data_IF_616267968911
#
_entry.id   IF_616267968911
#
_cell.length_a   1.000
_cell.length_b   1.000
_cell.length_c   1.000
_cell.angle_alpha   90.00
_cell.angle_beta   90.00
_cell.angle_gamma   90.00
#
_symmetry.space_group_name_H-M   'P 1'
#
loop_
_entity.id
_entity.type
_entity.pdbx_description
1 polymer ?
#
# COMPACT_ATOMS: atom_id res chain seq x y z
N UNK A 1 -16.64 -0.97 -31.10
CA UNK A 1 -15.40 -1.25 -30.56
C UNK A 1 -15.73 0.02 -29.46
N UNK A 2 -16.12 -0.36 -28.32
CA UNK A 2 -16.62 0.73 -26.88
C UNK A 2 -15.70 1.12 -26.25
N UNK A 3 -15.33 2.55 -26.38
CA UNK A 3 -14.16 3.34 -25.56
C UNK A 3 -15.29 4.16 -24.19
N UNK A 4 -14.50 3.07 -23.26
CA UNK A 4 -15.19 3.48 -22.12
C UNK A 4 -14.33 4.88 -21.62
N UNK A 5 -15.01 5.66 -21.92
CA UNK A 5 -14.90 7.15 -20.99
C UNK A 5 -14.59 6.86 -19.23
N UNK A 6 -13.62 6.83 -18.76
CA UNK A 6 -13.29 6.70 -17.62
C UNK A 6 -13.23 8.50 -16.96
N UNK A 7 -14.15 8.57 -16.20
CA UNK A 7 -14.34 9.54 -15.07
C UNK A 7 -12.59 10.44 -14.76
N UNK A 8 -12.66 11.86 -15.12
CA UNK A 8 -11.72 12.45 -14.19
C UNK A 8 -11.19 12.45 -12.84
N UNK A 9 -11.12 10.81 -12.58
CA UNK A 9 -10.36 10.76 -10.99
C UNK A 9 -8.79 10.77 -11.57
N UNK A 10 -8.09 10.81 -10.31
CA UNK A 10 -6.58 10.84 -10.21
C UNK A 10 -5.76 9.47 -11.11
N UNK A 11 -5.19 10.06 -12.21
CA UNK A 11 -4.86 9.14 -13.63
C UNK A 11 -3.61 8.84 -12.53
N UNK A 12 -3.37 7.60 -12.10
CA UNK A 12 -2.25 7.03 -11.49
C UNK A 12 -1.53 6.42 -12.80
N UNK A 13 -0.47 7.21 -13.33
CA UNK A 13 -0.03 6.39 -14.29
C UNK A 13 0.32 4.79 -14.30
N UNK A 14 0.67 3.97 -15.47
CA UNK A 14 0.66 2.70 -15.85
C UNK A 14 1.60 2.20 -14.34
N UNK A 15 1.12 1.13 -13.98
CA UNK A 15 2.29 0.25 -12.52
C UNK A 15 2.76 -0.61 -13.47
N UNK A 16 4.29 -0.80 -12.67
CA UNK A 16 5.23 -1.57 -13.28
C UNK A 16 5.61 -2.68 -12.26
N UNK A 17 5.93 -3.73 -12.76
CA UNK A 17 6.22 -4.85 -11.51
C UNK A 17 7.90 -4.71 -11.00
N UNK A 18 9.06 -4.67 -9.98
CA UNK A 18 10.06 -3.93 -9.68
C UNK A 18 10.87 -4.23 -10.86
N UNK A 19 11.40 -5.75 -11.47
CA UNK A 19 12.06 -5.92 -12.79
C UNK A 19 11.73 -4.80 -13.89
N UNK A 20 10.12 -4.95 -14.53
CA UNK A 20 10.30 -4.08 -15.88
C UNK A 20 10.57 -2.40 -15.27
N UNK A 21 9.79 -1.90 -14.06
CA UNK A 21 9.97 -1.00 -14.05
C UNK A 21 11.33 -0.14 -13.64
N UNK A 22 12.07 -1.61 -13.17
CA UNK A 22 14.12 -0.66 -13.18
C UNK A 22 14.67 -0.77 -14.73
N UNK A 23 13.78 -1.66 -15.27
CA UNK A 23 14.40 -1.56 -17.13
C UNK A 23 14.06 0.11 -17.34
N UNK A 24 12.50 0.25 -16.95
CA UNK A 24 11.78 1.65 -17.39
C UNK A 24 12.55 2.85 -17.23
N UNK A 25 12.98 2.82 -16.11
CA UNK A 25 13.04 4.23 -15.06
C UNK A 25 14.40 4.10 -14.90
N UNK A 26 15.53 2.83 -14.97
CA UNK A 26 16.70 2.93 -14.22
C UNK A 26 17.41 3.14 -13.19
N UNK A 27 17.89 4.34 -12.93
CA UNK A 27 18.58 4.93 -11.75
C UNK A 27 17.30 5.84 -10.56
N UNK A 28 16.73 6.16 -11.42
CA UNK A 28 15.30 6.96 -10.89
C UNK A 28 14.58 5.66 -9.41
N UNK A 29 14.50 4.09 -10.40
CA UNK A 29 13.80 3.72 -10.11
C UNK A 29 14.47 3.04 -8.55
N UNK A 30 15.51 2.56 -9.09
CA UNK A 30 16.22 2.47 -7.78
C UNK A 30 16.50 3.04 -6.32
N UNK A 31 16.42 4.18 -6.78
CA UNK A 31 16.44 5.51 -5.68
C UNK A 31 14.83 5.68 -5.15
N UNK A 32 13.94 4.95 -5.76
CA UNK A 32 12.47 5.29 -5.18
C UNK A 32 12.31 4.07 -4.41
N UNK A 33 13.05 3.10 -5.23
CA UNK A 33 12.67 1.30 -4.21
C UNK A 33 13.65 1.73 -2.72
N UNK A 34 14.82 2.35 -2.54
CA UNK A 34 15.55 2.22 -1.78
C UNK A 34 14.33 3.34 -0.75
N UNK A 35 14.06 4.31 -1.64
CA UNK A 35 13.63 5.18 -0.21
C UNK A 35 12.49 4.42 0.74
N UNK A 36 11.66 3.68 -0.49
CA UNK A 36 10.17 3.23 0.22
C UNK A 36 10.35 1.58 1.44
N UNK A 37 11.67 1.05 0.81
CA UNK A 37 12.46 0.18 1.58
C UNK A 37 12.88 0.49 3.45
N UNK A 38 13.71 1.76 2.95
CA UNK A 38 13.87 2.47 3.93
C UNK A 38 12.93 3.01 4.87
N UNK A 39 12.25 3.93 4.41
CA UNK A 39 10.70 4.38 5.48
C UNK A 39 10.01 3.20 6.30
N UNK A 40 9.94 1.85 5.28
CA UNK A 40 9.54 1.05 6.40
C UNK A 40 10.07 0.50 7.09
N UNK A 41 11.47 0.17 6.93
CA UNK A 41 12.65 -0.05 7.96
C UNK A 41 12.66 0.54 9.10
N UNK A 42 13.06 1.83 8.93
CA UNK A 42 12.67 2.98 10.12
C UNK A 42 11.75 2.78 10.82
N UNK A 43 10.36 2.82 10.29
CA UNK A 43 9.15 2.62 10.99
C UNK A 43 9.40 0.61 11.56
N UNK A 44 10.11 -0.15 11.90
CA UNK A 44 9.98 -1.69 11.94
C UNK A 44 8.60 -2.08 11.23
N UNK A 45 8.29 -1.92 9.93
CA UNK A 45 7.02 -2.45 9.86
C UNK A 45 7.78 -4.43 9.18
N UNK A 46 8.96 -4.44 9.25
CA UNK A 46 9.63 -5.65 9.34
C UNK A 46 11.17 -5.95 10.07
N UNK A 47 10.83 -7.73 10.12
CA UNK A 47 12.17 -7.87 10.61
C UNK A 47 12.82 -8.95 10.25
N UNK A 48 13.79 -8.36 9.67
CA UNK A 48 14.56 -9.93 8.36
C UNK A 48 14.55 -11.26 9.36
N UNK A 49 14.17 -12.37 8.99
CA UNK A 49 14.69 -14.00 9.66
C UNK A 49 15.05 -14.82 8.51
N UNK A 50 15.88 -14.97 8.80
CA UNK A 50 16.73 -16.74 7.97
C UNK A 50 15.85 -17.58 7.63
N UNK A 51 15.98 -18.23 6.36
CA UNK A 51 15.11 -19.98 6.58
C UNK A 51 15.32 -20.27 7.31
N UNK A 52 16.93 -20.92 7.63
CA UNK A 52 17.38 -21.92 8.71
C UNK A 52 16.46 -21.70 9.97
N UNK A 53 16.20 -20.73 10.70
CA UNK A 53 15.21 -20.08 11.98
C UNK A 53 13.77 -20.56 11.74
N UNK A 54 13.31 -20.72 10.45
CA UNK A 54 11.62 -20.62 10.49
C UNK A 54 11.33 -22.18 10.56
N UNK A 55 10.21 -22.77 11.24
CA UNK A 55 9.48 -23.99 11.42
C UNK A 55 9.04 -24.36 9.79
N UNK A 56 9.21 -25.18 9.72
CA UNK A 56 8.49 -25.99 8.41
C UNK A 56 6.73 -25.64 7.97
N UNK A 57 6.15 -25.04 9.28
CA UNK A 57 4.42 -24.39 9.01
C UNK A 57 5.09 -23.16 9.00
N UNK A 58 5.87 -22.54 9.26
CA UNK A 58 5.93 -20.92 8.94
C UNK A 58 6.40 -21.18 7.38
N UNK A 59 7.08 -21.36 7.02
CA UNK A 59 7.60 -21.64 5.37
C UNK A 59 6.19 -22.32 4.44
N UNK A 60 5.38 -23.01 4.96
CA UNK A 60 4.20 -23.12 4.11
C UNK A 60 3.17 -21.59 4.07
N UNK A 61 3.14 -20.65 5.16
CA UNK A 61 2.78 -20.02 5.48
C UNK A 61 3.18 -18.61 4.70
N UNK A 62 4.75 -18.48 4.19
CA UNK A 62 4.88 -17.45 3.71
C UNK A 62 4.31 -17.02 2.63
N UNK A 63 4.64 -15.67 2.19
CA UNK A 63 3.29 -14.88 1.29
C UNK A 63 4.56 -14.03 0.49
N UNK A 64 4.92 -14.08 -0.59
CA UNK A 64 5.50 -13.26 -1.54
C UNK A 64 5.33 -11.59 -1.64
N UNK A 65 6.36 -10.89 -1.54
CA UNK A 65 5.60 -9.42 -0.96
C UNK A 65 6.18 -9.39 -3.29
N UNK A 66 5.77 -8.27 -3.28
CA UNK A 66 5.87 -7.49 -4.81
C UNK A 66 5.94 -5.83 -4.54
N UNK A 67 6.78 -6.04 -5.49
CA UNK A 67 7.54 -3.79 -5.38
C UNK A 67 6.90 -3.68 -7.16
N UNK A 68 6.13 -2.44 -6.46
CA UNK A 68 5.28 -1.31 -7.94
C UNK A 68 6.11 -0.85 -8.03
N UNK A 69 6.20 0.27 -8.78
CA UNK A 69 6.82 1.58 -9.49
C UNK A 69 5.74 1.98 -10.07
N UNK A 70 5.55 3.45 -10.20
CA UNK A 70 5.03 4.43 -10.98
C UNK A 70 5.28 5.63 -10.87
N UNK A 71 4.74 5.86 -12.54
CA UNK A 71 5.49 7.34 -12.76
C UNK A 71 4.23 8.27 -12.37
N UNK A 72 4.56 9.39 -11.46
CA UNK A 72 3.38 10.25 -11.29
C UNK A 72 3.32 11.94 -12.30
N UNK A 73 2.19 12.07 -12.44
CA UNK A 73 2.10 13.39 -13.56
C UNK A 73 3.60 14.37 -13.38
N UNK A 74 3.71 14.72 -12.22
CA UNK A 74 5.05 15.33 -11.67
C UNK A 74 6.55 14.72 -12.33
N UNK A 75 6.68 13.72 -12.98
CA UNK A 75 7.64 12.80 -13.30
C UNK A 75 8.64 12.06 -12.48
N UNK A 76 7.68 12.23 -11.14
CA UNK A 76 8.73 11.39 -9.83
C UNK A 76 8.10 9.92 -10.07
N UNK A 77 8.95 9.06 -9.55
CA UNK A 77 8.48 7.88 -9.19
C UNK A 77 8.45 7.50 -7.84
N UNK A 78 7.36 6.68 -7.78
CA UNK A 78 6.32 6.17 -6.67
C UNK A 78 6.80 5.02 -6.54
N UNK A 79 7.55 4.59 -5.82
CA UNK A 79 7.80 2.98 -5.27
C UNK A 79 6.20 2.28 -4.40
N UNK A 80 6.15 1.16 -4.35
CA UNK A 80 4.90 1.01 -3.57
C UNK A 80 5.41 -0.79 -2.94
N UNK A 81 5.57 -0.86 -1.57
CA UNK A 81 5.52 -2.72 -1.65
C UNK A 81 4.29 -2.89 -0.73
N UNK A 82 3.67 -4.20 -1.64
CA UNK A 82 2.77 -4.71 -1.02
C UNK A 82 3.01 -6.59 -0.87
N UNK A 83 2.00 -7.00 -0.43
CA UNK A 83 2.41 -8.66 -0.05
C UNK A 83 0.79 -9.08 -1.08
N UNK A 84 1.30 -10.26 -1.70
CA UNK A 84 0.24 -11.01 -2.43
C UNK A 84 -0.75 -11.87 -1.29
N UNK A 85 -1.86 -10.66 -1.47
CA UNK A 85 -2.81 -11.10 -1.10
C UNK A 85 -3.99 -12.31 -1.08
N UNK A 86 -3.92 -13.01 -2.12
CA UNK A 86 -3.93 -14.13 -3.06
C UNK A 86 -4.19 -15.08 -2.35
N UNK A 87 -3.18 -15.89 -1.56
CA UNK A 87 -3.38 -17.30 -1.18
C UNK A 87 -4.13 -16.58 0.65
N UNK A 88 -4.27 -15.77 1.02
CA UNK A 88 -5.00 -15.47 2.72
C UNK A 88 -6.62 -15.06 2.09
N UNK A 89 -6.91 -15.50 1.07
CA UNK A 89 -8.33 -15.41 0.60
C UNK A 89 -9.15 -17.03 1.39
N UNK A 90 -8.45 -18.02 1.42
CA UNK A 90 -8.69 -19.22 1.84
C UNK A 90 -9.12 -19.19 3.19
N UNK A 91 -8.86 -18.29 3.73
CA UNK A 91 -8.73 -18.34 5.32
C UNK A 91 -9.43 -16.88 6.08
N UNK A 92 -9.04 -15.89 4.98
CA UNK A 92 -9.24 -14.40 5.44
C UNK A 92 -10.71 -14.29 4.58
N UNK A 93 -11.80 -13.91 5.73
CA UNK A 93 -13.29 -13.32 5.35
C UNK A 93 -12.99 -12.25 4.99
N UNK A 94 -13.91 -11.53 3.69
CA UNK A 94 -13.88 -10.43 3.33
C UNK A 94 -14.16 -9.06 3.97
N UNK A 95 -15.10 -9.60 5.24
CA UNK A 95 -15.49 -8.53 6.14
C UNK A 95 -13.89 -8.16 6.65
N UNK A 96 -12.83 -9.13 7.06
CA UNK A 96 -11.96 -8.81 7.93
C UNK A 96 -10.67 -8.29 6.74
N UNK A 97 -11.09 -8.41 5.82
CA UNK A 97 -10.16 -7.79 5.25
C UNK A 97 -10.30 -6.52 4.62
N UNK A 98 -11.83 -5.76 4.65
CA UNK A 98 -12.13 -4.62 4.35
C UNK A 98 -12.16 -3.91 5.26
N UNK A 99 -11.54 -2.10 4.83
CA UNK A 99 -10.96 -1.32 5.45
C UNK A 99 -12.77 -0.33 5.30
N UNK A 100 -13.11 0.01 6.40
CA UNK A 100 -14.33 0.65 6.66
C UNK A 100 -14.09 1.81 6.26
N UNK A 101 -14.91 2.26 4.71
CA UNK A 101 -14.69 3.58 3.83
C UNK A 101 -15.93 4.19 4.05
N UNK A 102 -16.17 5.80 4.49
CA UNK A 102 -17.02 6.81 5.43
C UNK A 102 -18.17 6.68 3.77
N UNK A 103 -19.31 6.11 4.05
CA UNK A 103 -20.39 6.58 3.13
C UNK A 103 -20.29 8.00 2.12
N UNK A 104 -20.62 8.15 1.18
CA UNK A 104 -20.93 9.50 0.77
C UNK A 104 -21.95 10.40 1.59
N UNK A 105 -22.73 9.64 2.30
CA UNK A 105 -24.59 9.76 3.07
C UNK A 105 -23.62 10.32 4.25
N UNK A 106 -22.80 9.49 4.57
CA UNK A 106 -22.09 9.85 6.06
C UNK A 106 -21.20 11.27 6.19
N UNK A 107 -20.33 11.29 4.63
CA UNK A 107 -19.83 12.82 4.51
C UNK A 107 -20.46 13.56 4.44
N UNK A 108 -22.05 14.13 4.35
CA UNK A 108 -22.74 14.86 4.01
C UNK A 108 -23.76 15.48 5.52
N UNK A 109 -23.54 14.32 5.87
CA UNK A 109 -24.41 14.36 7.51
C UNK A 109 -22.70 14.99 8.54
N UNK A 110 -22.04 14.83 8.33
CA UNK A 110 -20.94 15.48 9.22
C UNK A 110 -20.74 16.91 8.51
N UNK A 111 -20.57 16.72 7.38
CA UNK A 111 -20.71 18.57 6.79
C UNK A 111 -22.27 19.44 7.25
N UNK A 112 -22.81 18.89 6.98
CA UNK A 112 -24.23 19.56 7.58
C UNK A 112 -24.64 19.77 9.34
N UNK A 113 -24.00 18.69 9.99
CA UNK A 113 -23.50 19.50 11.71
C UNK A 113 -22.11 20.22 12.13
N UNK A 114 -20.88 20.19 11.22
CA UNK A 114 -20.55 21.08 11.17
C UNK A 114 -20.51 22.49 10.65
N UNK A 115 -21.53 22.74 9.51
CA UNK A 115 -21.90 23.71 9.16
C UNK A 115 -23.04 24.12 10.41
N UNK A 116 -23.99 23.10 11.15
CA UNK A 116 -24.66 23.96 11.36
C UNK A 116 -24.33 24.31 13.69
N UNK A 117 -22.97 23.52 13.89
CA UNK A 117 -22.72 24.15 15.35
C UNK A 117 -21.55 25.01 14.86
N UNK A 118 -21.15 25.60 13.40
CA UNK A 118 -19.51 26.37 13.57
C UNK A 118 -18.66 25.69 13.42
N UNK A 119 -18.20 24.44 13.20
CA UNK A 119 -17.43 23.82 13.75
C UNK A 119 -16.41 24.19 12.49
N UNK A 120 -15.19 24.32 12.84
CA UNK A 120 -14.19 24.52 11.75
C UNK A 120 -13.61 22.97 11.28
N UNK A 121 -13.90 22.65 10.14
CA UNK A 121 -13.29 21.10 9.17
C UNK A 121 -11.96 21.26 9.01
N UNK A 122 -11.48 20.18 9.52
CA UNK A 122 -9.91 19.90 9.37
C UNK A 122 -9.72 18.95 8.39
N UNK A 123 -8.88 18.55 6.94
CA UNK A 123 -9.19 17.14 6.20
C UNK A 123 -6.87 16.88 6.25
N UNK A 124 -7.20 16.35 7.04
CA UNK A 124 -5.33 15.94 7.12
C UNK A 124 -4.81 14.33 6.51
N UNK A 125 -3.79 14.34 6.09
CA UNK A 125 -3.79 12.95 5.71
C UNK A 125 -2.58 12.60 6.38
N UNK A 126 -3.06 11.39 6.42
CA UNK A 126 -1.52 10.48 7.50
C UNK A 126 -0.85 9.36 6.68
N UNK A 127 0.48 10.15 6.80
CA UNK A 127 1.29 9.14 5.69
C UNK A 127 1.54 7.74 6.27
N UNK A 128 1.06 6.88 5.95
CA UNK A 128 1.33 5.31 5.99
C UNK A 128 0.72 5.24 7.33
N UNK A 129 -0.59 5.64 7.60
CA UNK A 129 -1.68 5.49 8.77
C UNK A 129 -1.59 4.03 8.93
N UNK A 130 -1.57 2.94 8.06
CA UNK A 130 -1.23 1.29 8.08
C UNK A 130 -0.36 1.15 8.24
N UNK A 131 0.71 1.86 8.30
CA UNK A 131 2.34 1.15 8.32
C UNK A 131 2.37 1.27 10.48
N UNK A 132 1.22 1.31 11.22
CA UNK A 132 1.89 1.59 12.83
C UNK A 132 2.64 0.33 13.24
N UNK A 133 3.10 0.43 14.19
CA UNK A 133 4.04 -0.81 14.99
C UNK A 133 3.12 -1.62 15.74
N UNK A 134 1.76 -1.25 15.38
CA UNK A 134 0.53 -2.60 16.28
C UNK A 134 0.52 -3.37 14.96
N UNK A 135 0.70 -2.98 13.57
CA UNK A 135 0.39 -4.55 12.56
C UNK A 135 1.32 -5.31 12.99
N UNK A 136 0.99 -6.46 12.95
CA UNK A 136 2.10 -7.52 12.86
C UNK A 136 3.35 -7.47 12.48
N UNK A 137 4.38 -7.66 13.53
CA UNK A 137 5.77 -7.43 12.16
C UNK A 137 5.56 -8.25 10.81
N UNK A 138 6.12 -7.96 10.16
CA UNK A 138 5.98 -8.72 8.78
C UNK A 138 7.38 -9.32 8.98
N UNK A 139 7.53 -10.73 8.88
CA UNK A 139 9.13 -11.10 8.90
C UNK A 139 9.37 -11.41 7.66
N UNK A 140 10.22 -10.76 7.23
CA UNK A 140 11.25 -10.81 5.74
C UNK A 140 11.82 -12.21 5.89
N UNK A 141 11.65 -13.08 4.47
CA UNK A 141 13.26 -14.55 4.65
C UNK A 141 13.68 -13.77 3.56
N UNK A 142 14.94 -13.81 4.01
CA UNK A 142 16.58 -13.71 3.25
C UNK A 142 16.56 -15.01 2.66
N UNK A 143 16.40 -15.17 1.15
CA UNK A 143 17.36 -16.17 0.39
C UNK A 143 18.86 -16.33 0.51
#
# INVERSE_FOLDING_TARGET
MSTRTTSQGACFGPQYLLKKGLEKFGKRGVKANEKELRQLHDRTCFSPISIAEMTPDEKKKVVEALMFLTEKRDKSIKSRLVYNGKPTRNWLSKEDTSSPTVTMKGIFWTAIIDAKEGCDVLSANIPNSLSKPQCQKLKWVNE
#
